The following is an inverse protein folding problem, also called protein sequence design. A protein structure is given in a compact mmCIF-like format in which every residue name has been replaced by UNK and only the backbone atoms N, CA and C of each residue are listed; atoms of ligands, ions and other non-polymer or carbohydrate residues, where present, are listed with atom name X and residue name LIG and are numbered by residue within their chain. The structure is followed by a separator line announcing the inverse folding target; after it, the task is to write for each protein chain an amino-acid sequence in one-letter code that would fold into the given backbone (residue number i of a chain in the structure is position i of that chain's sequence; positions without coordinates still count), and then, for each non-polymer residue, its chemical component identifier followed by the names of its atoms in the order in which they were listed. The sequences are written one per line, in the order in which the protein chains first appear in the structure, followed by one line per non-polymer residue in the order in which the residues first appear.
data_IF_715181690602
#
_entry.id   IF_715181690602
#
_cell.length_a   1.000
_cell.length_b   1.000
_cell.length_c   1.000
_cell.angle_alpha   90.00
_cell.angle_beta   90.00
_cell.angle_gamma   90.00
#
_symmetry.space_group_name_H-M   'P 1'
#
loop_
_entity.id
_entity.type
_entity.pdbx_description
1 polymer ?
#
# COMPACT_ATOMS: atom_id res chain seq x y z
N UNK A 1 6.05 17.22 -5.58
CA UNK A 1 4.43 15.84 -4.64
C UNK A 1 4.11 16.00 -3.56
N UNK A 2 3.55 16.59 -3.12
CA UNK A 2 3.09 16.32 -1.50
C UNK A 2 2.86 14.97 -1.02
N UNK A 3 1.90 13.94 -1.91
CA UNK A 3 1.40 13.17 -1.33
C UNK A 3 2.56 11.67 -1.58
N UNK A 4 3.51 12.12 -2.44
CA UNK A 4 4.75 11.06 -2.59
C UNK A 4 6.07 11.26 -1.50
N UNK A 5 5.92 12.15 -1.17
CA UNK A 5 6.80 12.33 0.34
C UNK A 5 5.70 11.77 1.27
N UNK A 6 4.90 11.88 1.46
CA UNK A 6 3.71 11.76 2.54
C UNK A 6 3.98 9.99 2.51
N UNK A 7 3.96 9.56 1.22
CA UNK A 7 3.95 8.14 1.60
C UNK A 7 5.62 7.51 1.88
N UNK A 8 6.79 8.25 1.55
CA UNK A 8 7.85 8.20 1.49
C UNK A 8 8.09 7.97 2.99
N UNK A 9 7.89 8.79 4.19
CA UNK A 9 7.29 9.38 5.13
C UNK A 9 6.70 7.87 6.02
N UNK A 10 5.72 7.86 5.30
CA UNK A 10 5.14 6.49 5.95
C UNK A 10 5.40 5.15 6.11
N UNK A 11 6.71 4.59 4.78
CA UNK A 11 7.18 4.05 4.57
C UNK A 11 8.37 3.73 5.90
N UNK A 12 8.95 4.65 5.56
CA UNK A 12 10.63 5.05 6.42
C UNK A 12 10.19 5.12 7.90
N UNK A 13 8.81 5.12 8.45
CA UNK A 13 8.18 5.50 9.87
C UNK A 13 7.59 3.99 10.22
N UNK A 14 7.45 3.22 9.49
CA UNK A 14 7.21 1.82 9.67
C UNK A 14 8.38 1.03 10.92
N UNK A 15 7.52 0.48 11.80
CA UNK A 15 8.02 -0.05 12.89
C UNK A 15 9.32 -1.17 12.17
N UNK A 16 10.60 -1.17 12.87
CA UNK A 16 11.88 -2.00 12.33
C UNK A 16 11.32 -3.25 12.72
N UNK A 17 10.55 -3.72 13.60
CA UNK A 17 10.44 -5.16 14.03
C UNK A 17 8.70 -5.68 12.69
N UNK A 18 8.15 -5.13 12.31
CA UNK A 18 6.73 -5.14 11.35
C UNK A 18 7.44 -5.22 10.01
N UNK A 19 8.41 -5.36 9.43
CA UNK A 19 9.11 -5.78 8.37
C UNK A 19 10.04 -6.58 8.20
N UNK A 20 10.24 -7.59 8.05
CA UNK A 20 11.13 -8.43 8.04
C UNK A 20 12.80 -8.34 7.38
N UNK A 21 12.23 -7.48 6.14
CA UNK A 21 13.13 -6.68 6.19
C UNK A 21 13.53 -5.08 5.95
N UNK A 22 15.09 -4.60 6.03
CA UNK A 22 15.34 -3.30 6.39
C UNK A 22 14.99 -2.92 5.01
N UNK A 23 14.20 -1.65 4.75
CA UNK A 23 13.66 -1.08 3.32
C UNK A 23 15.13 0.25 3.35
N UNK A 24 16.11 0.44 2.49
CA UNK A 24 16.95 1.06 2.22
C UNK A 24 16.70 2.13 1.12
N UNK A 25 15.88 2.28 0.25
CA UNK A 25 15.44 3.09 -0.94
C UNK A 25 14.17 3.33 -1.03
N UNK A 26 13.47 4.21 -1.40
CA UNK A 26 12.28 4.85 -2.14
C UNK A 26 12.62 5.61 -3.15
N UNK A 27 12.04 5.18 -4.41
CA UNK A 27 12.54 5.51 -5.74
C UNK A 27 11.07 6.12 -6.57
N UNK A 28 10.47 7.35 -6.48
CA UNK A 28 9.51 7.43 -7.74
C UNK A 28 10.38 6.91 -9.42
N UNK A 29 9.36 6.21 -10.43
CA UNK A 29 10.13 6.02 -11.55
C UNK A 29 9.08 6.40 -12.60
N UNK A 30 8.25 7.09 -11.92
CA UNK A 30 6.95 7.70 -12.97
C UNK A 30 7.07 8.55 -13.90
N UNK A 31 6.73 8.98 -14.91
CA UNK A 31 6.67 9.73 -15.97
C UNK A 31 6.44 11.30 -15.34
N UNK A 32 5.62 11.39 -14.12
CA UNK A 32 5.29 12.72 -13.83
C UNK A 32 6.73 13.09 -12.56
N UNK A 33 7.66 11.86 -12.33
CA UNK A 33 8.46 12.58 -11.43
C UNK A 33 9.73 12.77 -12.63
N UNK A 34 9.75 12.34 -13.04
CA UNK A 34 10.85 12.54 -14.62
C UNK A 34 10.19 13.87 -15.40
N UNK A 35 9.12 14.42 -15.28
CA UNK A 35 9.00 15.42 -16.23
C UNK A 35 8.73 15.35 -17.98
N UNK A 36 8.48 13.68 -17.98
CA UNK A 36 8.07 13.27 -19.10
C UNK A 36 6.82 13.02 -19.42
N UNK A 37 5.78 13.27 -18.54
CA UNK A 37 4.62 12.94 -18.73
C UNK A 37 3.64 13.94 -19.37
N UNK A 38 3.06 13.78 -20.94
CA UNK A 38 2.65 14.62 -21.29
C UNK A 38 1.47 15.67 -20.49
N UNK A 39 0.55 14.92 -19.55
CA UNK A 39 0.01 15.70 -18.40
C UNK A 39 0.77 15.18 -17.17
N UNK A 40 0.88 16.34 -16.17
CA UNK A 40 0.79 16.11 -14.76
C UNK A 40 -0.04 14.67 -14.06
N UNK A 41 0.52 13.81 -13.42
CA UNK A 41 -0.30 12.98 -12.49
C UNK A 41 -1.37 13.91 -11.52
N UNK A 42 -2.35 13.67 -11.11
CA UNK A 42 -3.43 14.24 -10.90
C UNK A 42 -4.08 13.26 -10.15
N UNK A 43 -4.89 14.07 -8.73
CA UNK A 43 -5.86 13.10 -7.74
C UNK A 43 -6.64 12.74 -8.81
N UNK A 44 -7.36 11.40 -8.59
CA UNK A 44 -8.30 10.56 -9.05
C UNK A 44 -9.56 10.88 -7.98
N UNK A 45 -11.07 11.22 -9.06
CA UNK A 45 -12.14 11.85 -8.40
C UNK A 45 -12.30 10.47 -7.54
N UNK A 46 -12.50 9.47 -8.82
CA UNK A 46 -12.86 8.41 -7.85
C UNK A 46 -11.88 7.28 -7.06
N UNK A 47 -11.03 8.27 -6.51
CA UNK A 47 -10.14 7.71 -5.16
C UNK A 47 -9.67 8.29 -3.95
N UNK A 48 -10.68 9.80 -4.09
CA UNK A 48 -11.00 10.78 -2.92
C UNK A 48 -12.02 10.39 -2.04
N UNK A 49 -12.66 9.13 -1.99
CA UNK A 49 -13.70 8.43 -0.95
C UNK A 49 -13.72 8.73 0.50
N UNK A 50 -12.37 9.42 0.90
CA UNK A 50 -12.24 9.72 2.40
C UNK A 50 -12.17 11.03 2.81
N UNK A 51 -12.13 12.26 1.70
CA UNK A 51 -12.47 13.91 1.96
C UNK A 51 -13.88 13.93 1.57
N UNK A 52 -14.74 14.24 2.67
CA UNK A 52 -16.00 15.04 1.86
C UNK A 52 -15.92 16.55 1.41
N UNK A 53 -14.51 17.11 1.59
CA UNK A 53 -13.78 18.53 1.33
C UNK A 53 -13.58 18.11 -0.04
N UNK A 54 -14.21 18.27 -0.92
CA UNK A 54 -13.32 18.31 -2.50
C UNK A 54 -13.04 19.84 -3.01
N UNK A 55 -13.27 20.67 -1.72
CA UNK A 55 -13.11 21.91 -2.43
C UNK A 55 -11.59 22.06 -1.84
N UNK A 56 -10.83 21.39 -0.91
CA UNK A 56 -9.18 21.25 -0.31
C UNK A 56 -8.57 21.64 -1.59
N UNK A 57 -7.51 22.49 -1.34
CA UNK A 57 -6.29 22.50 -2.58
C UNK A 57 -5.56 21.60 -3.04
N UNK A 58 -6.05 20.45 -2.05
CA UNK A 58 -5.12 19.32 -2.80
C UNK A 58 -5.94 18.46 -3.28
N UNK A 59 -6.97 18.39 -3.67
CA UNK A 59 -8.14 18.19 -4.66
C UNK A 59 -7.92 19.26 -6.18
N UNK A 60 -7.16 19.84 -5.93
CA UNK A 60 -7.16 21.25 -7.39
C UNK A 60 -6.66 20.40 -8.43
N UNK A 61 -7.82 20.59 -9.37
CA UNK A 61 -7.47 19.69 -10.93
C UNK A 61 -7.57 18.22 -10.35
N UNK A 62 -8.69 17.44 -10.08
CA UNK A 62 -9.54 16.54 -9.96
C UNK A 62 -9.23 15.49 -11.72
N UNK A 63 -8.56 14.22 -12.03
CA UNK A 63 -8.93 13.64 -12.93
C UNK A 63 -10.34 12.85 -12.75
N UNK A 64 -10.76 12.63 -13.94
CA UNK A 64 -11.79 12.21 -14.07
C UNK A 64 -11.94 11.13 -15.78
N UNK A 65 -10.27 10.49 -15.71
CA UNK A 65 -10.23 9.95 -16.56
C UNK A 65 -11.10 8.10 -16.70
N UNK A 66 -11.41 7.71 -17.44
CA UNK A 66 -11.87 6.37 -17.27
C UNK A 66 -10.80 5.33 -16.94
N UNK A 67 -9.39 5.74 -16.54
CA UNK A 67 -8.52 5.09 -16.39
C UNK A 67 -7.51 5.58 -15.34
N UNK A 68 -7.10 4.60 -14.32
CA UNK A 68 -6.77 5.20 -12.70
C UNK A 68 -5.42 5.25 -13.37
N UNK A 69 -4.29 6.37 -13.84
CA UNK A 69 -2.62 5.81 -14.30
C UNK A 69 -1.91 5.53 -12.30
N UNK A 70 -1.52 4.54 -12.60
CA UNK A 70 -0.46 4.36 -11.09
C UNK A 70 0.58 5.41 -11.07
N UNK A 71 0.97 6.01 -10.15
CA UNK A 71 2.58 6.63 -9.62
C UNK A 71 3.39 5.04 -9.64
N UNK A 72 4.13 5.15 -10.12
CA UNK A 72 4.67 4.07 -10.28
C UNK A 72 6.33 4.25 -9.06
N UNK A 73 6.41 3.12 -8.18
CA UNK A 73 7.77 3.60 -7.27
C UNK A 73 8.52 2.47 -6.67
N UNK A 74 9.56 2.58 -6.54
CA UNK A 74 10.66 1.32 -6.10
C UNK A 74 11.20 0.85 -5.02
N UNK A 75 11.25 0.02 -4.00
CA UNK A 75 11.56 -0.22 -2.96
C UNK A 75 12.80 -0.96 -2.95
N UNK A 76 13.92 -0.38 -2.13
CA UNK A 76 15.00 -1.43 -2.42
C UNK A 76 14.91 -2.17 -1.09
N UNK A 77 15.28 -3.76 -0.79
CA UNK A 77 15.74 -3.88 0.56
C UNK A 77 17.57 -4.12 0.82
N UNK A 78 17.05 -4.14 1.68
CA UNK A 78 18.85 -4.83 2.56
C UNK A 78 18.97 -6.08 2.03
N UNK A 79 19.89 -6.65 1.84
CA UNK A 79 20.54 -7.93 1.56
C UNK A 79 21.02 -8.79 3.10
N UNK A 80 21.97 -7.50 4.19
CA UNK A 80 22.81 -8.03 4.90
C UNK A 80 22.10 -9.08 6.14
N UNK A 81 20.85 -9.16 6.35
CA UNK A 81 20.53 -9.63 7.71
C UNK A 81 19.66 -11.30 7.18
N UNK A 82 18.99 -10.82 5.38
CA UNK A 82 18.28 -12.69 4.70
C UNK A 82 18.92 -13.02 3.56
N UNK A 83 18.94 -13.97 3.77
CA UNK A 83 19.48 -14.58 2.48
C UNK A 83 18.53 -14.45 1.37
N UNK A 84 18.52 -14.47 0.54
CA UNK A 84 17.85 -13.46 -0.87
C UNK A 84 18.45 -14.99 -1.58
N UNK A 85 17.45 -15.70 -2.41
CA UNK A 85 17.04 -16.99 -2.63
C UNK A 85 18.20 -16.93 -4.16
N UNK A 86 18.72 -17.76 -4.86
CA UNK A 86 19.54 -18.33 -5.68
C UNK A 86 19.06 -18.62 -6.72
N UNK A 87 17.39 -18.91 -6.86
CA UNK A 87 16.87 -19.14 -8.26
C UNK A 87 15.74 -17.63 -8.29
N UNK A 88 15.64 -17.51 -9.43
CA UNK A 88 14.49 -16.73 -10.19
C UNK A 88 13.05 -16.87 -9.35
N UNK A 89 12.54 -17.99 -9.44
CA UNK A 89 11.41 -17.99 -9.08
C UNK A 89 11.06 -18.22 -6.71
N UNK A 90 12.73 -18.27 -6.58
CA UNK A 90 12.25 -18.23 -4.95
C UNK A 90 12.42 -17.08 -4.48
N UNK A 91 13.34 -16.01 -5.72
CA UNK A 91 13.07 -14.09 -5.57
C UNK A 91 12.08 -13.98 -5.93
N UNK A 92 11.25 -14.22 -6.72
CA UNK A 92 9.68 -14.02 -6.89
C UNK A 92 8.82 -14.56 -5.88
N UNK A 93 8.96 -15.48 -5.08
CA UNK A 93 8.06 -15.43 -4.11
C UNK A 93 8.30 -15.06 -2.71
N UNK A 94 9.62 -14.79 -2.54
CA UNK A 94 10.20 -13.93 -1.52
C UNK A 94 9.85 -12.70 -1.75
N UNK A 95 9.39 -11.65 -2.73
CA UNK A 95 9.04 -10.29 -3.59
C UNK A 95 7.50 -10.65 -2.67
N UNK A 96 6.80 -11.20 -3.31
CA UNK A 96 5.10 -11.48 -3.20
C UNK A 96 4.93 -11.85 -1.90
N UNK A 97 5.75 -12.47 -0.84
CA UNK A 97 5.49 -12.42 0.51
C UNK A 97 5.91 -11.19 1.65
N UNK A 98 6.88 -10.30 0.75
CA UNK A 98 7.14 -9.23 1.59
C UNK A 98 6.24 -8.34 0.94
N UNK A 99 5.96 -8.17 -0.15
CA UNK A 99 4.12 -7.42 -0.88
C UNK A 99 3.16 -8.01 0.41
N UNK A 100 3.14 -8.59 0.41
CA UNK A 100 1.71 -9.40 1.18
C UNK A 100 2.24 -8.62 2.65
N UNK A 101 3.09 -9.13 3.33
CA UNK A 101 3.48 -8.26 4.46
C UNK A 101 3.47 -6.87 4.62
N UNK A 102 4.15 -6.02 3.90
CA UNK A 102 4.33 -4.59 3.49
C UNK A 102 2.81 -4.19 3.30
N UNK A 103 1.67 -4.27 2.74
CA UNK A 103 0.24 -4.56 2.49
C UNK A 103 -0.72 -5.05 3.70
N UNK A 104 -0.08 -5.53 4.56
CA UNK A 104 -0.62 -6.18 6.03
C UNK A 104 -0.34 -4.65 6.83
N UNK A 105 1.06 -4.42 6.90
CA UNK A 105 1.54 -4.03 7.86
C UNK A 105 1.13 -2.22 7.39
N UNK A 106 1.19 -1.57 6.43
CA UNK A 106 0.78 -0.30 6.41
C UNK A 106 -0.59 0.09 6.51
N UNK A 107 -1.92 -1.26 6.28
CA UNK A 107 -3.12 -1.41 6.48
C UNK A 107 -3.22 -1.23 8.16
N UNK A 108 -2.38 -2.33 8.89
CA UNK A 108 -2.48 -2.08 10.35
C UNK A 108 -1.81 -0.50 10.98
N UNK A 109 -1.20 0.12 10.48
CA UNK A 109 -0.78 1.34 11.36
C UNK A 109 -1.57 2.67 10.58
N UNK A 110 -2.09 2.70 9.13
CA UNK A 110 -2.68 3.76 8.48
C UNK A 110 -3.91 3.35 7.80
N UNK A 111 -4.17 2.61 7.68
CA UNK A 111 -5.63 1.84 7.30
C UNK A 111 -6.48 2.05 8.31
N UNK A 112 -7.57 3.45 8.63
CA UNK A 112 -8.10 4.02 9.58
C UNK A 112 -8.96 2.63 10.59
N UNK A 113 -9.54 1.98 11.25
CA UNK A 113 -9.96 0.63 11.74
C UNK A 113 -11.10 1.87 12.59
N UNK A 114 -11.66 2.62 11.97
CA UNK A 114 -12.90 3.17 12.95
C UNK A 114 -14.20 3.56 11.54
N UNK A 115 -14.60 2.44 11.41
CA UNK A 115 -16.26 2.16 11.11
C UNK A 115 -16.05 0.98 11.40
N UNK A 116 -17.46 0.40 12.69
CA UNK A 116 -17.20 -0.81 13.08
C UNK A 116 -18.23 -1.71 11.78
N UNK A 117 -18.01 -2.91 12.26
CA UNK A 117 -18.42 -4.40 11.07
C UNK A 117 -17.76 -4.74 10.32
N UNK A 118 -17.55 -5.85 10.55
CA UNK A 118 -16.35 -7.40 9.68
C UNK A 118 -15.21 -7.26 9.92
N UNK A 119 -14.88 -7.87 11.21
CA UNK A 119 -13.73 -9.00 11.11
C UNK A 119 -13.11 -10.12 9.97
N UNK A 120 -12.44 -8.95 9.06
CA UNK A 120 -11.58 -9.87 7.99
C UNK A 120 -11.19 -11.35 8.95
N UNK A 121 -11.61 -11.88 9.38
CA UNK A 121 -11.09 -13.47 9.43
C UNK A 121 -10.07 -14.08 8.26
N UNK A 122 -9.59 -14.13 7.65
CA UNK A 122 -8.72 -14.86 6.88
C UNK A 122 -9.73 -16.70 6.93
N UNK A 123 -10.75 -16.47 5.59
CA UNK A 123 -11.01 -17.99 5.66
C UNK A 123 -10.16 -18.79 4.06
N UNK A 124 -8.98 -19.13 4.63
CA UNK A 124 -8.55 -20.31 3.94
C UNK A 124 -9.02 -22.31 4.05
N UNK A 125 -9.72 -22.74 3.04
CA UNK A 125 -10.17 -24.29 2.79
C UNK A 125 -11.34 -24.47 3.13
N UNK A 126 -11.46 -24.57 1.51
CA UNK A 126 -12.62 -25.67 1.14
C UNK A 126 -13.22 -26.87 2.29
N UNK A 127 -14.67 -26.85 1.99
CA UNK A 127 -15.48 -27.52 2.26
C UNK A 127 -16.35 -28.72 2.74
N UNK A 128 -17.72 -28.96 2.85
CA UNK A 128 -18.52 -29.80 2.87
C UNK A 128 -19.19 -30.00 4.24
N UNK A 129 -20.64 -29.68 4.51
CA UNK A 129 -22.08 -29.86 4.83
C UNK A 129 -21.77 -30.11 6.02
N UNK A 130 -23.21 -29.47 7.15
CA UNK A 130 -23.94 -29.88 7.96
C UNK A 130 -24.68 -28.76 8.43
N UNK A 131 -25.85 -28.90 8.29
CA UNK A 131 -27.28 -28.41 8.97
C UNK A 131 -26.65 -28.44 10.40
N UNK A 132 -27.32 -27.32 11.42
CA UNK A 132 -28.57 -27.24 12.15
C UNK A 132 -28.77 -25.92 12.95
N UNK A 133 -30.12 -25.61 12.97
CA UNK A 133 -30.90 -24.38 13.54
C UNK A 133 -30.50 -24.44 14.94
N UNK A 134 -31.39 -23.01 15.40
CA UNK A 134 -32.05 -22.14 15.94
C UNK A 134 -31.87 -20.64 16.58
N UNK A 135 -32.54 -20.29 16.29
CA UNK A 135 -33.36 -19.37 17.30
C UNK A 135 -33.02 -18.20 18.50
N UNK A 136 -33.50 -17.45 19.11
CA UNK A 136 -33.91 -16.67 20.12
C UNK A 136 -33.04 -15.54 20.38
N UNK A 137 -33.33 -14.36 20.80
CA UNK A 137 -34.92 -13.81 20.74
C UNK A 137 -34.77 -12.19 20.96
N UNK A 138 -35.51 -11.26 20.50
CA UNK A 138 -35.59 -9.77 20.92
C UNK A 138 -35.12 -9.03 22.21
N UNK A 139 -34.67 -8.02 21.90
CA UNK A 139 -35.50 -6.86 22.62
C UNK A 139 -34.66 -5.76 22.18
N UNK A 140 -35.78 -4.38 22.03
CA UNK A 140 -35.72 -3.42 21.88
C UNK A 140 -34.69 -1.96 22.96
N UNK A 141 -34.48 -1.32 22.73
CA UNK A 141 -34.54 0.00 23.26
C UNK A 141 -34.31 0.96 22.54
N UNK A 142 -35.04 2.45 22.38
CA UNK A 142 -34.34 3.66 21.94
C UNK A 142 -33.14 4.44 23.19
N UNK A 143 -32.55 5.36 22.99
CA UNK A 143 -32.68 6.40 23.48
C UNK A 143 -31.60 7.27 22.80
N UNK A 144 -31.98 8.24 21.91
CA UNK A 144 -31.51 9.45 21.65
C UNK A 144 -31.10 10.31 23.25
N UNK A 145 -29.96 11.01 23.12
CA UNK A 145 -29.67 12.21 23.46
C UNK A 145 -27.93 12.73 23.74
N UNK A 146 -27.47 13.85 22.99
CA UNK A 146 -27.03 14.76 22.84
C UNK A 146 -25.62 15.16 24.13
N UNK A 147 -24.44 15.51 23.12
CA UNK A 147 -23.64 16.62 23.20
C UNK A 147 -23.32 16.90 24.36
N UNK A 148 -21.69 16.75 24.80
CA UNK A 148 -20.93 17.84 25.78
C UNK A 148 -19.38 16.99 25.59
N UNK A 149 -18.98 17.23 24.63
CA UNK A 149 -17.74 18.61 24.91
C UNK A 149 -17.18 18.84 25.92
N UNK A 150 -15.97 17.98 26.49
CA UNK A 150 -14.62 18.71 27.14
C UNK A 150 -13.52 18.19 26.26
N UNK A 151 -12.25 19.04 27.41
CA UNK A 151 -12.03 19.51 26.01
C UNK A 151 -10.44 18.67 25.64
N UNK A 152 -9.65 18.47 24.37
CA UNK A 152 -8.78 17.84 23.71
C UNK A 152 -7.12 18.32 24.58
N UNK A 153 -6.69 17.62 24.75
CA UNK A 153 -5.47 17.83 25.25
C UNK A 153 -4.61 17.46 23.70
N UNK A 154 -3.88 18.63 23.78
CA UNK A 154 -3.21 18.23 22.04
C UNK A 154 -1.80 17.97 22.55
N UNK A 155 -1.84 16.97 22.59
CA UNK A 155 -0.37 16.03 22.76
C UNK A 155 -0.57 15.02 21.55
N UNK A 156 -0.50 15.15 19.99
CA UNK A 156 0.27 14.23 18.96
C UNK A 156 -0.51 14.01 17.95
N UNK A 157 0.42 15.60 17.27
CA UNK A 157 -0.34 16.39 15.74
C UNK A 157 0.33 15.69 15.03
N UNK A 158 0.53 14.35 14.93
CA UNK A 158 0.62 13.45 13.76
C UNK A 158 0.30 13.98 12.67
N UNK A 159 0.57 13.62 11.50
CA UNK A 159 -0.81 13.56 10.46
C UNK A 159 -1.15 12.28 10.41
N UNK A 160 -2.50 12.19 10.81
CA UNK A 160 -3.29 10.98 10.51
C UNK A 160 -3.46 10.58 8.75
N UNK A 161 -2.39 9.87 8.62
CA UNK A 161 -2.43 9.34 7.26
C UNK A 161 -4.08 8.49 7.61
N UNK A 162 -4.55 7.94 6.41
CA UNK A 162 -5.64 6.95 5.83
C UNK A 162 -5.50 6.49 4.52
N UNK A 163 -4.86 5.21 4.92
CA UNK A 163 -4.83 4.58 3.62
C UNK A 163 -5.67 3.96 2.95
N UNK A 164 -5.46 3.12 2.12
CA UNK A 164 -5.79 1.46 1.97
C UNK A 164 -4.95 1.31 0.98
N UNK A 165 -4.54 -0.30 1.40
CA UNK A 165 -3.23 -0.89 0.69
C UNK A 165 -3.92 -2.17 -0.06
N UNK A 166 -3.71 -2.45 -0.96
CA UNK A 166 -3.87 -4.49 -1.72
C UNK A 166 -2.38 -4.69 -2.09
N UNK A 167 -2.18 -5.84 -2.18
CA UNK A 167 -1.13 -6.45 -2.41
C UNK A 167 -1.70 -7.47 -3.57
N UNK A 168 -0.57 -7.50 -5.03
CA UNK A 168 -0.69 -8.69 -5.86
C UNK A 168 0.84 -9.38 -5.49
N UNK A 169 1.11 -10.08 -6.10
CA UNK A 169 2.42 -11.20 -6.25
C UNK A 169 3.77 -10.57 -6.40
N UNK A 170 3.51 -9.08 -7.10
CA UNK A 170 4.69 -8.40 -7.75
C UNK A 170 4.76 -7.15 -6.80
N UNK A 171 3.38 -6.47 -6.20
CA UNK A 171 3.77 -5.45 -6.00
C UNK A 171 2.34 -4.57 -4.78
N UNK A 172 2.55 -3.87 -4.33
CA UNK A 172 1.48 -3.14 -3.32
C UNK A 172 0.97 -1.77 -3.94
N UNK A 173 -0.37 -2.36 -4.01
CA UNK A 173 -1.01 -0.58 -4.40
C UNK A 173 -1.48 0.06 -3.10
N UNK A 174 -1.08 1.18 -3.27
CA UNK A 174 -1.61 2.08 -1.83
C UNK A 174 -2.63 3.36 -2.48
N UNK A 175 -3.66 3.27 -2.35
CA UNK A 175 -4.45 4.59 -2.16
C UNK A 175 -3.99 5.85 -1.15
N UNK A 176 -3.75 6.75 -1.45
CA UNK A 176 -3.48 8.13 -0.99
C UNK A 176 -3.58 9.34 -1.22
N UNK A 177 -4.77 10.37 -0.54
CA UNK A 177 -4.71 11.60 -0.71
C UNK A 177 -5.50 11.69 -2.39
N UNK A 178 -6.08 10.83 -2.97
CA UNK A 178 -6.41 10.79 -4.10
C UNK A 178 -5.75 9.91 -5.56
N UNK A 179 -4.38 9.93 -5.07
CA UNK A 179 -3.82 8.94 -5.66
C UNK A 179 -3.23 7.60 -5.77
N UNK A 180 -2.74 6.82 -6.50
CA UNK A 180 -2.52 5.35 -6.61
C UNK A 180 -1.08 5.03 -6.92
N UNK A 181 -0.68 4.83 -5.78
CA UNK A 181 0.46 4.24 -5.95
C UNK A 181 0.56 2.74 -6.19
N UNK A 182 2.05 2.63 -6.84
CA UNK A 182 2.14 1.18 -7.14
C UNK A 182 4.12 1.22 -6.77
N UNK A 183 3.84 -0.04 -5.71
CA UNK A 183 5.23 0.26 -4.74
C UNK A 183 5.58 -1.32 -5.66
N UNK A 184 6.94 -1.34 -6.30
CA UNK A 184 7.58 -2.87 -6.58
C UNK A 184 8.95 -3.19 -5.29
N UNK A 185 9.03 -3.96 -5.00
CA UNK A 185 10.48 -4.42 -4.34
C UNK A 185 11.42 -4.76 -5.56
N UNK A 186 12.27 -4.43 -5.87
CA UNK A 186 13.98 -4.10 -6.07
C UNK A 186 14.69 -4.81 -5.61
N UNK A 187 15.25 -5.94 -6.04
CA UNK A 187 16.70 -6.42 -5.72
C UNK A 187 17.85 -6.90 -6.74
N UNK A 188 19.20 -6.50 -6.37
CA UNK A 188 19.79 -6.90 -7.41
C UNK A 188 20.39 -8.59 -7.66
N UNK A 189 19.93 -8.85 -7.04
CA UNK A 189 20.14 -10.21 -6.99
C UNK A 189 19.22 -10.84 -8.28
N UNK A 190 17.85 -10.23 -8.23
CA UNK A 190 17.84 -10.67 -9.72
C UNK A 190 18.45 -10.40 -10.87
N UNK A 191 18.97 -9.00 -11.41
CA UNK A 191 19.75 -8.68 -12.36
C UNK A 191 21.30 -9.97 -12.36
N UNK A 192 21.84 -10.00 -11.33
CA UNK A 192 22.97 -10.96 -10.90
C UNK A 192 22.34 -12.17 -11.08
N UNK A 193 21.30 -12.91 -10.81
CA UNK A 193 20.76 -14.19 -11.42
C UNK A 193 20.45 -14.12 -13.09
N UNK A 194 19.69 -13.03 -13.79
CA UNK A 194 19.27 -13.15 -15.18
C UNK A 194 21.09 -13.40 -15.81
N UNK A 195 21.82 -12.67 -15.19
CA UNK A 195 23.12 -12.45 -16.03
C UNK A 195 23.64 -13.75 -15.95
N UNK A 196 23.70 -14.40 -14.73
CA UNK A 196 24.09 -16.18 -14.30
C UNK A 196 23.32 -16.99 -15.59
N UNK A 197 22.49 -16.91 -15.79
CA UNK A 197 21.56 -18.07 -16.95
C UNK A 197 21.43 -17.47 -18.00
N UNK A 198 22.48 -17.01 -18.54
CA UNK A 198 22.70 -16.18 -19.78
C UNK A 198 21.45 -15.50 -20.39
N UNK A 199 20.61 -15.08 -19.89
CA UNK A 199 19.65 -13.98 -20.10
C UNK A 199 20.27 -12.45 -20.02
N UNK A 200 21.00 -12.07 -20.75
CA UNK A 200 21.70 -10.72 -20.80
C UNK A 200 20.70 -9.74 -20.72
N UNK A 201 19.70 -10.17 -22.27
CA UNK A 201 19.21 -8.56 -22.82
C UNK A 201 18.06 -8.71 -21.57
N UNK A 202 17.47 -9.13 -20.63
CA UNK A 202 16.61 -9.39 -19.61
C UNK A 202 16.97 -8.76 -18.48
N UNK A 203 18.49 -8.73 -17.80
CA UNK A 203 19.33 -8.40 -16.92
C UNK A 203 19.09 -6.89 -17.24
N UNK A 204 19.97 -6.33 -18.39
CA UNK A 204 19.73 -5.03 -18.67
C UNK A 204 18.44 -4.26 -18.58
N UNK A 205 17.50 -5.38 -19.47
CA UNK A 205 15.75 -4.37 -19.03
C UNK A 205 15.68 -3.94 -17.87
N UNK A 206 15.92 -5.16 -16.81
CA UNK A 206 15.48 -4.91 -15.51
C UNK A 206 16.48 -3.71 -14.87
N UNK A 207 17.46 -3.81 -15.04
CA UNK A 207 18.35 -2.98 -14.48
C UNK A 207 18.49 -1.54 -15.04
N UNK A 208 18.27 -1.16 -16.36
CA UNK A 208 17.78 0.03 -16.58
C UNK A 208 16.09 0.75 -16.17
N UNK A 209 15.32 -0.53 -15.79
CA UNK A 209 14.32 0.26 -15.43
C UNK A 209 13.71 0.37 -14.02
N UNK A 210 14.79 -0.26 -13.28
CA UNK A 210 14.58 -0.32 -11.61
C UNK A 210 16.06 -0.27 -11.06
N UNK A 211 16.61 0.28 -11.32
CA UNK A 211 18.27 0.45 -10.73
C UNK A 211 19.01 1.32 -11.91
#
# INVERSE_FOLDING_TARGET
MRAVNEVHEMIASLPKDAFPCKLVGFDMISESERQTAVYPHRPHYALTYHDDDLCSGRYAGLSTCATIEPLHCVLTIDDSKHKIPDTLEGVALMKGALCAQLARVLNAHYGGNNRGGADCRHTDNEAIDGKNKAKQKYNSNNDNKKSSHSPQNDEDDKPKYRIRSFCTTHSVDLVHCGFLFRLYIAHYREVSLLKALGRANEAALLEQRLF
#
